data_IF_886349733351
#
_entry.id   IF_886349733351
#
_cell.length_a   1.000
_cell.length_b   1.000
_cell.length_c   1.000
_cell.angle_alpha   90.00
_cell.angle_beta   90.00
_cell.angle_gamma   90.00
#
_symmetry.space_group_name_H-M   'P 1'
#
loop_
_entity.id
_entity.type
_entity.pdbx_description
1 polymer ?
#
# COMPACT_ATOMS: atom_id res chain seq x y z
N UNK A 1 33.19 28.36 -19.85
CA UNK A 1 34.07 27.88 -21.38
C UNK A 1 33.39 26.36 -21.30
N UNK A 2 32.73 26.35 -22.01
CA UNK A 2 31.82 24.83 -22.74
C UNK A 2 32.95 24.01 -22.89
N UNK A 3 32.67 22.65 -22.43
CA UNK A 3 32.68 21.50 -23.17
C UNK A 3 31.62 20.09 -23.36
N UNK A 4 31.18 20.62 -24.30
CA UNK A 4 29.75 19.66 -25.13
C UNK A 4 30.84 18.45 -25.26
N UNK A 5 30.13 17.37 -24.91
CA UNK A 5 29.52 16.17 -25.41
C UNK A 5 30.19 15.82 -26.68
N UNK A 6 31.01 14.49 -26.57
CA UNK A 6 30.39 13.52 -27.19
C UNK A 6 29.89 11.88 -26.54
N UNK A 7 29.15 11.58 -26.63
CA UNK A 7 28.36 10.04 -26.36
C UNK A 7 29.40 9.24 -27.67
N UNK A 8 29.53 7.92 -26.98
CA UNK A 8 29.95 7.02 -27.75
C UNK A 8 29.05 6.22 -27.62
N UNK A 9 27.91 6.12 -28.40
CA UNK A 9 27.10 5.40 -28.46
C UNK A 9 27.64 3.78 -29.32
N UNK A 10 27.92 3.09 -28.54
CA UNK A 10 28.52 1.82 -28.78
C UNK A 10 27.61 0.87 -28.02
N UNK A 11 26.41 0.50 -28.64
CA UNK A 11 24.95 -0.12 -28.19
C UNK A 11 24.71 -1.45 -29.00
N UNK A 12 25.80 -2.50 -29.05
CA UNK A 12 26.10 -3.38 -29.76
C UNK A 12 27.14 -4.68 -28.93
N UNK A 13 27.75 -4.51 -27.55
CA UNK A 13 28.61 -5.35 -27.29
C UNK A 13 28.45 -5.69 -25.71
N UNK A 14 27.05 -5.08 -25.21
CA UNK A 14 27.20 -5.91 -23.74
C UNK A 14 26.03 -7.40 -23.21
N UNK A 15 25.82 -8.38 -24.52
CA UNK A 15 25.47 -9.67 -24.91
C UNK A 15 26.41 -10.90 -24.94
N UNK A 16 27.66 -10.40 -25.46
CA UNK A 16 28.36 -10.91 -25.74
C UNK A 16 29.51 -11.46 -25.21
N UNK A 17 28.95 -12.98 -23.99
CA UNK A 17 29.27 -13.55 -23.09
C UNK A 17 28.51 -13.91 -21.99
N UNK A 18 27.52 -14.49 -22.16
CA UNK A 18 26.75 -15.27 -21.30
C UNK A 18 26.40 -16.58 -21.68
N UNK A 19 27.80 -17.37 -21.27
CA UNK A 19 28.11 -19.14 -20.89
C UNK A 19 26.99 -19.48 -20.08
N UNK A 20 26.22 -20.37 -20.42
CA UNK A 20 25.44 -21.51 -19.98
C UNK A 20 26.33 -22.31 -19.06
N UNK A 21 26.23 -21.95 -17.33
CA UNK A 21 27.56 -23.03 -16.91
C UNK A 21 26.62 -24.81 -17.44
N UNK A 22 27.65 -25.32 -17.44
CA UNK A 22 27.96 -26.84 -17.75
C UNK A 22 26.96 -27.72 -16.38
N UNK A 23 26.69 -27.02 -15.56
CA UNK A 23 25.66 -27.31 -14.62
C UNK A 23 24.41 -27.41 -14.70
N UNK A 24 24.47 -25.62 -15.65
CA UNK A 24 22.71 -25.71 -15.91
C UNK A 24 22.50 -26.53 -17.66
N UNK A 25 23.55 -26.58 -18.57
CA UNK A 25 23.60 -27.63 -19.52
C UNK A 25 23.28 -29.06 -19.52
N UNK A 26 23.88 -29.66 -18.40
CA UNK A 26 23.80 -30.72 -17.64
C UNK A 26 22.41 -31.22 -17.41
N UNK A 27 21.67 -30.21 -16.22
CA UNK A 27 20.02 -30.32 -15.74
C UNK A 27 19.41 -30.27 -17.17
N UNK A 28 19.30 -29.25 -17.93
CA UNK A 28 18.51 -29.03 -19.08
C UNK A 28 18.72 -30.47 -19.84
N UNK A 29 19.64 -30.68 -20.31
CA UNK A 29 19.68 -32.18 -21.16
C UNK A 29 19.38 -33.44 -19.76
N UNK A 30 19.16 -33.65 -19.04
CA UNK A 30 18.77 -34.35 -18.17
C UNK A 30 17.15 -33.66 -17.89
N UNK A 31 16.72 -32.80 -18.79
CA UNK A 31 15.53 -32.44 -18.58
C UNK A 31 14.75 -33.24 -19.93
N UNK A 32 15.51 -33.29 -21.06
CA UNK A 32 15.30 -33.29 -22.04
C UNK A 32 15.25 -35.01 -22.72
N UNK A 33 15.62 -35.79 -21.66
CA UNK A 33 16.09 -36.97 -21.88
C UNK A 33 14.60 -37.76 -21.25
N UNK A 34 14.39 -36.67 -20.02
CA UNK A 34 12.80 -37.30 -19.62
C UNK A 34 12.03 -37.15 -20.10
N UNK A 35 11.92 -36.01 -21.16
CA UNK A 35 10.62 -35.61 -22.04
C UNK A 35 10.57 -35.93 -23.25
N UNK A 36 11.39 -36.86 -23.92
CA UNK A 36 11.52 -37.43 -25.03
C UNK A 36 10.59 -39.46 -24.61
N UNK A 37 10.46 -39.75 -23.71
CA UNK A 37 9.66 -40.79 -23.32
C UNK A 37 7.99 -39.93 -23.30
N UNK A 38 8.16 -38.59 -23.01
CA UNK A 38 6.78 -38.58 -22.90
C UNK A 38 6.32 -37.64 -24.30
N UNK A 39 6.92 -37.25 -24.98
CA UNK A 39 6.78 -36.74 -26.49
C UNK A 39 6.70 -38.49 -27.64
N UNK A 40 7.44 -39.39 -27.43
CA UNK A 40 7.39 -40.30 -27.89
C UNK A 40 5.85 -41.10 -27.67
N UNK A 41 5.33 -40.85 -26.65
CA UNK A 41 4.30 -41.46 -26.63
C UNK A 41 3.03 -40.30 -26.66
N UNK A 42 2.94 -38.82 -26.63
CA UNK A 42 2.16 -38.11 -27.30
C UNK A 42 1.78 -37.65 -27.87
N UNK A 43 0.94 -37.24 -28.67
CA UNK A 43 0.02 -37.01 -29.51
C UNK A 43 0.99 -36.61 -30.94
N UNK A 44 1.16 -37.30 -31.87
CA UNK A 44 1.78 -37.57 -32.84
C UNK A 44 2.09 -35.96 -33.43
N UNK A 45 1.30 -34.93 -33.73
CA UNK A 45 1.63 -33.46 -33.80
C UNK A 45 2.57 -32.73 -33.09
N UNK A 46 3.04 -33.37 -31.86
CA UNK A 46 4.30 -32.76 -30.95
C UNK A 46 5.54 -33.12 -31.83
N UNK A 47 5.63 -34.32 -32.43
CA UNK A 47 6.70 -35.36 -33.08
C UNK A 47 7.09 -33.99 -34.96
N UNK A 48 6.04 -33.73 -34.83
CA UNK A 48 6.18 -32.43 -36.19
C UNK A 48 6.65 -31.15 -35.05
N UNK A 49 6.02 -30.56 -34.40
CA UNK A 49 6.80 -29.26 -33.73
C UNK A 49 7.82 -29.33 -33.44
N UNK A 50 8.51 -30.73 -32.48
CA UNK A 50 10.18 -31.13 -31.95
C UNK A 50 11.16 -30.64 -32.86
N UNK A 51 10.40 -30.89 -34.54
CA UNK A 51 11.37 -31.23 -35.47
C UNK A 51 12.35 -32.28 -35.44
N UNK A 52 11.63 -33.23 -35.46
CA UNK A 52 12.22 -34.47 -35.33
C UNK A 52 11.72 -35.25 -37.22
N UNK A 53 10.86 -34.49 -37.48
CA UNK A 53 10.79 -35.01 -39.43
C UNK A 53 12.27 -34.46 -39.83
N UNK A 54 13.43 -35.02 -39.99
CA UNK A 54 13.93 -34.71 -41.14
C UNK A 54 13.40 -34.53 -42.68
N UNK A 55 13.12 -33.56 -43.23
CA UNK A 55 12.21 -32.92 -44.48
C UNK A 55 13.77 -33.38 -45.15
N UNK A 56 13.39 -34.40 -45.97
CA UNK A 56 14.55 -34.10 -47.34
C UNK A 56 14.33 -33.29 -47.72
N UNK A 57 14.88 -32.34 -48.13
CA UNK A 57 14.94 -31.07 -49.10
C UNK A 57 15.00 -31.64 -50.84
N UNK A 58 14.06 -32.38 -51.37
CA UNK A 58 13.92 -32.47 -52.16
C UNK A 58 14.21 -30.83 -53.35
N UNK A 59 15.17 -31.47 -53.15
CA UNK A 59 15.83 -30.05 -54.53
C UNK A 59 14.69 -29.60 -56.31
N UNK A 60 14.35 -28.74 -56.32
CA UNK A 60 13.27 -28.72 -57.38
C UNK A 60 14.71 -27.98 -57.93
N UNK A 61 14.56 -29.07 -59.53
CA UNK A 61 15.24 -29.07 -60.73
C UNK A 61 14.58 -27.92 -61.44
N UNK A 62 15.22 -26.28 -61.86
CA UNK A 62 14.87 -25.66 -62.67
C UNK A 62 14.20 -26.41 -64.08
N UNK A 63 13.16 -26.06 -64.46
CA UNK A 63 13.51 -25.78 -65.98
C UNK A 63 11.68 -24.95 -66.31
N UNK A 64 12.15 -23.99 -67.42
CA UNK A 64 11.62 -23.02 -68.01
C UNK A 64 10.50 -23.62 -69.11
N UNK A 65 9.49 -23.06 -69.18
CA UNK A 65 9.18 -22.51 -69.98
C UNK A 65 7.91 -21.60 -70.49
N UNK A 66 7.83 -20.28 -70.84
CA UNK A 66 6.57 -19.27 -71.31
C UNK A 66 5.91 -19.78 -71.87
N UNK A 67 4.16 -19.23 -71.50
CA UNK A 67 3.83 -18.16 -72.19
C UNK A 67 2.05 -17.37 -71.98
N UNK A 68 1.96 -16.24 -72.12
CA UNK A 68 0.88 -15.66 -71.33
C UNK A 68 -0.69 -15.56 -72.43
N UNK A 69 -1.56 -15.51 -71.55
CA UNK A 69 -2.51 -14.33 -71.93
C UNK A 69 -4.16 -15.19 -72.58
N UNK A 70 -5.57 -14.93 -72.49
CA UNK A 70 -6.37 -14.79 -71.65
C UNK A 70 -7.79 -15.15 -72.08
N UNK A 71 -9.06 -15.42 -71.23
CA UNK A 71 -10.45 -15.24 -71.80
C UNK A 71 -11.11 -16.05 -71.97
N UNK A 72 -12.57 -16.76 -71.46
CA UNK A 72 -13.94 -16.47 -71.37
C UNK A 72 -14.43 -17.77 -71.85
N UNK A 73 -15.49 -17.98 -70.74
CA UNK A 73 -16.56 -18.85 -71.03
C UNK A 73 -17.16 -19.70 -71.63
N UNK A 74 -17.71 -20.97 -71.26
CA UNK A 74 -19.12 -20.91 -71.10
C UNK A 74 -19.32 -22.92 -70.48
N UNK A 75 -20.74 -22.75 -69.73
CA UNK A 75 -21.12 -23.40 -68.57
C UNK A 75 -21.85 -24.74 -69.53
N UNK A 76 -21.15 -26.11 -69.00
CA UNK A 76 -22.07 -26.98 -69.14
C UNK A 76 -22.33 -28.07 -68.03
N UNK A 77 -23.21 -28.26 -67.28
CA UNK A 77 -23.83 -28.30 -66.02
C UNK A 77 -23.57 -29.90 -65.93
N UNK A 78 -23.78 -30.71 -64.86
CA UNK A 78 -24.05 -32.08 -64.33
C UNK A 78 -23.81 -32.16 -62.82
N UNK A 79 -25.07 -31.94 -62.07
CA UNK A 79 -24.74 -32.12 -60.52
C UNK A 79 -23.73 -33.19 -60.14
N UNK A 80 -23.53 -32.82 -58.51
CA UNK A 80 -23.36 -33.32 -57.12
C UNK A 80 -23.25 -32.00 -56.24
N UNK A 81 -24.50 -32.07 -55.56
CA UNK A 81 -24.84 -31.72 -54.16
C UNK A 81 -23.22 -31.02 -53.65
N UNK A 82 -23.84 -29.62 -53.34
CA UNK A 82 -23.91 -29.12 -51.67
C UNK A 82 -22.67 -28.19 -52.03
N UNK A 83 -23.22 -26.73 -52.74
CA UNK A 83 -22.55 -25.54 -52.43
C UNK A 83 -22.35 -25.50 -50.63
N UNK A 84 -21.57 -24.80 -50.40
CA UNK A 84 -21.21 -23.52 -49.69
C UNK A 84 -19.93 -22.91 -49.35
N UNK A 85 -19.19 -22.13 -49.74
CA UNK A 85 -18.24 -21.37 -49.46
C UNK A 85 -18.14 -21.77 -48.07
N UNK A 86 -16.88 -21.95 -47.33
CA UNK A 86 -16.42 -21.35 -46.00
C UNK A 86 -15.45 -20.55 -46.13
N UNK A 87 -16.42 -19.02 -45.55
CA UNK A 87 -14.95 -18.27 -45.56
C UNK A 87 -14.05 -18.79 -44.59
N UNK A 88 -12.48 -18.21 -45.00
CA UNK A 88 -11.82 -18.47 -44.32
C UNK A 88 -11.45 -17.44 -42.68
N UNK A 89 -11.82 -18.53 -41.83
CA UNK A 89 -12.30 -18.24 -40.80
C UNK A 89 -10.52 -17.73 -40.03
N UNK A 90 -10.09 -16.68 -39.14
CA UNK A 90 -8.87 -15.72 -38.65
C UNK A 90 -8.57 -17.21 -37.40
N UNK A 91 -7.49 -17.24 -36.70
CA UNK A 91 -7.32 -18.65 -36.37
C UNK A 91 -7.32 -18.24 -34.95
N UNK A 92 -8.09 -16.74 -34.73
CA UNK A 92 -8.09 -16.28 -33.27
C UNK A 92 -9.14 -16.84 -32.49
N UNK A 93 -10.20 -17.57 -33.33
CA UNK A 93 -11.47 -18.08 -32.93
C UNK A 93 -11.81 -19.20 -31.98
N UNK A 94 -10.82 -19.94 -32.18
CA UNK A 94 -10.50 -21.71 -31.63
C UNK A 94 -9.57 -22.01 -30.46
N UNK A 95 -10.21 -21.30 -29.65
CA UNK A 95 -9.51 -20.91 -28.51
C UNK A 95 -10.48 -20.79 -27.34
N UNK A 96 -11.96 -21.09 -27.62
CA UNK A 96 -12.88 -20.69 -26.55
C UNK A 96 -14.34 -21.81 -26.49
N UNK A 97 -14.21 -22.81 -27.55
CA UNK A 97 -14.97 -23.62 -26.93
C UNK A 97 -14.83 -25.22 -27.78
N UNK A 98 -14.54 -25.72 -26.10
CA UNK A 98 -14.23 -27.29 -26.49
C UNK A 98 -15.97 -27.45 -25.47
N UNK A 99 -16.77 -28.20 -26.01
CA UNK A 99 -17.63 -28.43 -25.81
C UNK A 99 -17.60 -29.76 -24.45
N UNK A 100 -17.88 -29.48 -23.17
CA UNK A 100 -17.37 -30.56 -22.55
C UNK A 100 -18.43 -31.85 -22.52
N UNK A 101 -17.75 -32.40 -22.95
CA UNK A 101 -18.71 -33.86 -22.29
C UNK A 101 -18.57 -34.03 -20.75
N UNK A 102 -19.42 -34.07 -19.65
CA UNK A 102 -19.98 -33.99 -18.54
C UNK A 102 -19.42 -35.30 -18.14
N UNK A 103 -17.86 -35.04 -17.56
CA UNK A 103 -17.43 -35.93 -16.57
C UNK A 103 -17.90 -35.57 -15.00
N UNK A 104 -17.98 -36.82 -14.28
CA UNK A 104 -18.44 -36.52 -12.91
C UNK A 104 -17.61 -35.49 -12.08
N UNK A 105 -18.44 -34.60 -11.63
CA UNK A 105 -17.94 -33.88 -10.80
C UNK A 105 -16.66 -34.18 -9.71
N UNK A 106 -15.42 -33.95 -10.40
CA UNK A 106 -14.11 -34.20 -9.41
C UNK A 106 -14.03 -32.77 -8.89
N UNK A 107 -14.17 -32.35 -8.06
CA UNK A 107 -14.03 -31.09 -7.37
C UNK A 107 -12.98 -30.61 -7.90
N UNK A 108 -13.23 -29.45 -8.25
CA UNK A 108 -11.61 -28.84 -9.09
C UNK A 108 -11.67 -28.06 -7.71
N UNK A 109 -9.93 -28.69 -6.88
CA UNK A 109 -9.38 -27.90 -6.12
C UNK A 109 -8.41 -27.03 -6.67
N UNK A 110 -8.80 -25.91 -6.57
CA UNK A 110 -8.33 -24.62 -7.00
C UNK A 110 -6.84 -24.45 -6.05
N UNK A 111 -5.27 -24.51 -7.08
CA UNK A 111 -4.37 -24.53 -6.03
C UNK A 111 -4.57 -23.25 -5.35
N UNK A 112 -4.37 -23.92 -4.05
CA UNK A 112 -4.12 -22.52 -2.89
C UNK A 112 -2.90 -21.87 -3.41
N UNK A 113 -2.93 -20.56 -3.82
CA UNK A 113 -1.85 -19.54 -3.92
C UNK A 113 -0.92 -19.84 -2.50
N UNK A 114 0.03 -20.23 -3.37
CA UNK A 114 0.95 -20.43 -1.58
C UNK A 114 1.35 -18.83 -1.32
N UNK A 115 1.60 -18.75 0.09
CA UNK A 115 1.99 -17.66 0.58
C UNK A 115 2.89 -16.44 -0.24
N UNK A 116 4.20 -16.94 -0.92
CA UNK A 116 5.11 -16.24 -1.43
C UNK A 116 4.27 -15.89 -2.49
N UNK A 117 3.56 -16.09 -3.32
CA UNK A 117 2.60 -16.05 -4.68
C UNK A 117 1.75 -14.89 -3.90
N UNK A 118 1.22 -14.85 -3.18
CA UNK A 118 0.11 -13.54 -2.40
C UNK A 118 1.17 -12.18 -2.22
N UNK A 119 2.03 -12.80 -1.58
CA UNK A 119 2.80 -11.72 -1.20
C UNK A 119 3.41 -10.82 -2.56
N UNK A 120 3.89 -11.36 -3.21
CA UNK A 120 4.59 -10.77 -4.40
C UNK A 120 3.52 -10.22 -5.15
N UNK A 121 2.05 -10.98 -5.41
CA UNK A 121 1.36 -10.40 -6.42
C UNK A 121 1.23 -9.26 -5.32
N UNK A 122 0.65 -9.21 -4.23
CA UNK A 122 0.12 -8.29 -3.75
C UNK A 122 0.99 -6.74 -3.36
N UNK A 123 2.46 -6.96 -3.22
CA UNK A 123 3.31 -5.69 -3.22
C UNK A 123 3.49 -5.54 -5.17
N UNK A 124 3.49 -6.48 -5.57
CA UNK A 124 3.41 -5.88 -7.39
C UNK A 124 2.48 -5.29 -7.55
N UNK A 125 1.03 -5.48 -7.29
CA UNK A 125 -0.07 -4.48 -7.65
C UNK A 125 -0.11 -3.51 -6.99
N UNK A 126 0.41 -3.35 -5.92
CA UNK A 126 0.39 -1.50 -5.18
C UNK A 126 1.54 -0.37 -5.43
N UNK A 127 2.48 -1.33 -5.74
CA UNK A 127 3.29 -0.34 -6.57
C UNK A 127 3.42 -0.18 -8.00
N UNK A 128 2.41 -0.69 -8.72
CA UNK A 128 1.82 -0.39 -10.18
C UNK A 128 1.21 1.40 -9.71
N UNK A 129 0.99 1.77 -10.89
CA UNK A 129 0.32 3.58 -11.28
C UNK A 129 -0.90 2.91 -10.43
N UNK A 130 -1.58 4.10 -9.89
CA UNK A 130 -2.91 3.33 -9.50
C UNK A 130 -3.44 1.76 -8.31
N UNK A 131 -2.16 1.71 -8.36
CA UNK A 131 -2.08 0.21 -7.91
C UNK A 131 -3.47 -0.02 -6.99
N UNK A 132 -4.00 -1.23 -6.71
CA UNK A 132 -5.27 -1.55 -6.05
C UNK A 132 -4.78 -2.92 -5.26
N UNK A 133 -5.04 -3.33 -4.07
CA UNK A 133 -5.15 -4.63 -3.28
C UNK A 133 -6.18 -5.30 -3.18
N UNK A 134 -5.68 -6.87 -4.15
CA UNK A 134 -7.36 -7.47 -4.59
C UNK A 134 -7.75 -8.30 -3.28
N UNK A 135 -8.29 -7.83 -2.37
CA UNK A 135 -8.46 -8.90 -0.84
C UNK A 135 -9.05 -10.20 -0.95
N UNK A 136 -9.42 -10.61 -1.96
CA UNK A 136 -10.07 -11.90 -2.17
C UNK A 136 -8.64 -13.02 -2.35
N UNK A 137 -7.60 -12.24 -2.48
CA UNK A 137 -6.16 -13.12 -2.15
C UNK A 137 -5.98 -13.31 -0.90
N UNK A 138 -6.06 -12.68 0.15
CA UNK A 138 -5.98 -12.95 1.32
C UNK A 138 -6.81 -13.18 2.38
N UNK A 139 -8.06 -13.64 1.67
CA UNK A 139 -9.15 -14.45 1.99
C UNK A 139 -9.46 -15.72 2.05
N UNK A 140 -8.38 -16.55 1.81
CA UNK A 140 -7.44 -17.56 1.61
C UNK A 140 -6.82 -18.25 3.27
N UNK A 141 -6.16 -16.91 3.37
CA UNK A 141 -5.37 -16.79 5.05
C UNK A 141 -5.81 -17.22 6.03
N UNK A 142 -5.59 -17.80 6.83
CA UNK A 142 -5.45 -17.76 7.95
C UNK A 142 -4.95 -16.32 8.79
N UNK A 143 -5.57 -16.74 10.09
CA UNK A 143 -5.22 -14.81 10.54
C UNK A 143 -3.67 -15.19 11.41
N UNK A 144 -3.50 -16.26 11.55
CA UNK A 144 -2.01 -16.85 12.34
C UNK A 144 -1.09 -16.46 10.76
N UNK A 145 -1.38 -16.73 9.79
CA UNK A 145 -0.71 -16.63 8.25
C UNK A 145 -1.06 -14.96 7.46
N UNK A 146 -1.44 -14.32 8.22
CA UNK A 146 -1.83 -12.93 7.96
C UNK A 146 -0.94 -11.66 8.22
N UNK A 147 -0.33 -11.98 9.35
CA UNK A 147 0.39 -11.00 10.52
C UNK A 147 1.55 -11.26 10.06
N UNK A 148 2.40 -12.48 9.77
CA UNK A 148 3.82 -12.28 8.97
C UNK A 148 3.83 -12.28 7.63
N UNK A 149 2.69 -12.29 6.71
CA UNK A 149 2.75 -11.83 5.55
C UNK A 149 2.46 -10.32 5.28
N UNK A 150 1.90 -9.95 6.04
CA UNK A 150 1.69 -8.29 6.33
C UNK A 150 3.02 -7.01 6.63
N UNK A 151 4.03 -8.16 7.60
CA UNK A 151 5.03 -7.19 7.87
C UNK A 151 5.83 -8.23 7.05
N UNK A 152 5.52 -8.59 6.44
CA UNK A 152 6.61 -9.08 4.95
C UNK A 152 6.44 -7.77 4.10
N UNK A 153 5.35 -7.42 4.08
CA UNK A 153 4.50 -6.58 2.77
C UNK A 153 5.48 -4.84 3.25
N UNK A 154 5.31 -4.79 4.78
CA UNK A 154 5.60 -3.77 5.28
C UNK A 154 7.13 -3.51 4.67
N UNK A 155 7.81 -4.56 4.66
CA UNK A 155 9.27 -4.33 4.37
C UNK A 155 9.63 -3.77 2.53
N UNK A 156 8.68 -4.60 1.86
CA UNK A 156 8.99 -4.20 0.74
C UNK A 156 8.02 -3.00 0.19
N UNK A 157 6.99 -2.58 0.82
CA UNK A 157 6.56 -1.91 0.15
C UNK A 157 7.18 -0.11 0.22
N UNK A 158 7.15 0.65 -0.65
CA UNK A 158 7.31 1.47 -0.68
C UNK A 158 6.10 2.61 -0.27
N UNK A 159 6.24 3.93 -0.14
CA UNK A 159 5.58 4.91 0.58
C UNK A 159 4.62 4.86 -1.10
N UNK A 160 4.46 4.74 -2.08
CA UNK A 160 3.53 4.84 -3.23
C UNK A 160 2.65 3.44 -2.66
N UNK A 161 3.44 2.61 -2.81
CA UNK A 161 2.81 1.30 -2.45
C UNK A 161 1.89 1.11 -0.92
N UNK A 162 2.20 1.73 0.11
CA UNK A 162 1.49 2.12 1.24
C UNK A 162 0.61 2.81 0.75
N UNK A 163 0.47 4.04 0.26
CA UNK A 163 -0.65 5.24 -0.41
C UNK A 163 -1.51 4.45 -1.27
N UNK A 164 -1.18 3.12 -2.13
CA UNK A 164 -2.74 2.71 -2.93
C UNK A 164 -2.84 1.73 -2.00
N UNK A 165 -2.24 1.19 -1.15
CA UNK A 165 -3.13 0.43 0.20
C UNK A 165 -4.18 1.12 0.74
N UNK A 166 -3.65 2.15 1.40
CA UNK A 166 -4.46 3.07 1.96
C UNK A 166 -5.77 3.38 1.05
N UNK A 167 -5.76 3.48 -0.14
CA UNK A 167 -6.47 3.70 -0.96
C UNK A 167 -7.36 2.75 -1.49
N UNK A 168 -6.56 1.50 -1.25
CA UNK A 168 -7.45 0.04 -1.18
C UNK A 168 -8.50 0.06 -0.12
N UNK A 169 -7.92 0.34 1.03
CA UNK A 169 -9.14 0.51 2.30
C UNK A 169 -10.04 1.18 2.06
N UNK A 170 -10.64 2.09 1.55
CA UNK A 170 -11.72 2.88 1.09
C UNK A 170 -12.93 1.82 0.78
N UNK A 171 -12.50 0.73 -0.04
CA UNK A 171 -13.40 0.26 -1.39
C UNK A 171 -13.86 -1.57 -0.54
N UNK A 172 -13.27 -1.42 0.84
CA UNK A 172 -13.09 -2.61 1.81
C UNK A 172 -14.71 -2.42 2.02
N UNK A 173 -15.35 -4.17 1.97
CA UNK A 173 -16.69 -4.31 2.74
C UNK A 173 -16.80 -4.28 4.14
N UNK A 174 -17.71 -4.34 4.90
CA UNK A 174 -17.53 -4.22 6.52
C UNK A 174 -16.62 -5.93 7.30
N UNK A 175 -17.25 -6.60 6.33
CA UNK A 175 -16.21 -8.24 7.11
C UNK A 175 -14.67 -7.64 6.50
N UNK A 176 -14.48 -7.40 5.62
CA UNK A 176 -13.25 -7.20 5.16
C UNK A 176 -12.55 -6.30 6.10
N UNK A 177 -12.97 -4.88 6.19
CA UNK A 177 -13.02 -4.03 7.19
C UNK A 177 -12.53 -4.53 8.62
N UNK A 178 -13.32 -5.30 9.28
CA UNK A 178 -13.25 -5.87 10.90
C UNK A 178 -11.73 -7.20 10.49
N UNK A 179 -11.91 -7.70 9.31
CA UNK A 179 -10.55 -8.61 9.70
C UNK A 179 -9.54 -8.40 9.21
N UNK A 180 -9.48 -7.00 8.69
CA UNK A 180 -7.72 -6.81 8.23
C UNK A 180 -7.59 -5.34 8.36
N UNK A 181 -8.07 -4.52 9.07
CA UNK A 181 -8.05 -3.14 9.66
C UNK A 181 -7.05 -3.18 10.73
N UNK A 182 -7.45 -3.34 11.92
CA UNK A 182 -5.89 -3.70 12.87
C UNK A 182 -5.05 -4.01 12.17
N UNK A 183 -4.86 -5.11 11.51
CA UNK A 183 -3.40 -5.52 11.09
C UNK A 183 -2.80 -4.44 9.72
N UNK A 184 -3.31 -4.09 9.66
CA UNK A 184 -2.82 -2.54 8.43
C UNK A 184 -2.79 -1.81 9.08
N UNK A 185 -3.63 -1.22 10.23
CA UNK A 185 -3.21 0.15 11.11
C UNK A 185 -1.62 -0.45 11.91
N UNK A 186 -1.80 -1.90 12.39
CA UNK A 186 -0.99 -1.77 13.52
C UNK A 186 0.66 -2.27 13.04
N UNK A 187 0.82 -3.11 12.03
CA UNK A 187 1.54 -3.68 11.47
C UNK A 187 2.22 -3.20 10.00
N UNK A 188 1.40 -2.66 9.76
CA UNK A 188 2.35 -1.53 8.38
C UNK A 188 2.15 0.38 8.75
N UNK A 189 0.56 0.84 8.55
CA UNK A 189 1.09 1.97 8.82
C UNK A 189 1.71 2.41 10.08
N UNK A 190 1.14 2.00 11.57
CA UNK A 190 1.62 2.24 12.39
C UNK A 190 3.91 2.27 12.52
N UNK A 191 4.22 1.25 11.97
CA UNK A 191 5.60 1.45 12.01
C UNK A 191 6.59 1.97 10.90
N UNK A 192 5.68 2.75 9.78
CA UNK A 192 5.91 3.26 8.90
C UNK A 192 5.94 4.97 9.34
N UNK A 193 5.29 5.10 10.32
CA UNK A 193 4.92 6.48 10.80
C UNK A 193 5.79 6.53 11.83
N UNK A 194 6.67 5.77 13.05
CA UNK A 194 7.32 5.69 13.70
C UNK A 194 8.80 5.99 12.75
N UNK A 195 8.91 5.28 11.83
CA UNK A 195 10.17 5.15 11.04
C UNK A 195 10.78 6.08 10.33
N UNK A 196 9.39 6.86 10.42
CA UNK A 196 9.61 7.66 9.14
C UNK A 196 10.63 9.17 9.19
N UNK A 197 11.71 9.48 8.44
CA UNK A 197 12.77 10.01 9.07
C UNK A 197 12.53 11.57 8.52
N UNK A 198 11.75 11.94 7.69
CA UNK A 198 11.55 13.19 6.81
C UNK A 198 9.89 13.21 6.78
N UNK A 199 9.52 14.37 6.50
CA UNK A 199 7.56 14.72 5.98
C UNK A 199 7.37 13.69 4.69
N UNK A 200 6.88 13.09 4.69
CA UNK A 200 6.51 12.39 3.56
C UNK A 200 4.34 13.11 3.46
N UNK A 201 4.48 13.71 1.89
CA UNK A 201 3.27 14.00 1.26
C UNK A 201 2.45 13.13 1.21
N UNK A 202 2.80 12.07 0.92
CA UNK A 202 2.17 10.65 0.08
C UNK A 202 1.49 10.18 1.59
N UNK A 203 2.25 10.05 2.62
CA UNK A 203 1.66 8.98 3.54
C UNK A 203 0.70 10.38 4.40
N UNK A 204 1.25 11.47 4.24
CA UNK A 204 0.05 12.70 4.75
C UNK A 204 -0.91 12.53 4.15
N UNK A 205 -1.50 12.46 2.57
CA UNK A 205 -2.91 12.00 2.33
C UNK A 205 -3.19 10.64 2.12
N UNK A 206 -2.05 9.16 2.91
CA UNK A 206 -3.07 8.44 2.85
C UNK A 206 -3.64 8.68 4.36
N UNK A 207 -2.77 8.87 5.04
CA UNK A 207 -3.99 9.13 6.63
C UNK A 207 -4.75 9.71 6.64
N UNK A 208 -4.89 10.59 6.09
CA UNK A 208 -6.03 11.99 5.96
C UNK A 208 -7.13 10.87 5.36
N UNK A 209 -7.26 10.21 3.95
CA UNK A 209 -8.04 9.43 3.77
C UNK A 209 -8.76 8.24 4.65
N UNK A 210 -7.47 7.69 5.04
CA UNK A 210 -8.61 7.16 6.54
C UNK A 210 -8.97 7.10 7.60
N UNK A 211 -8.47 8.67 7.80
CA UNK A 211 -9.13 9.46 8.82
C UNK A 211 -10.59 9.46 8.44
N UNK A 212 -10.79 9.42 7.35
CA UNK A 212 -12.19 10.05 6.67
C UNK A 212 -13.27 8.97 6.75
N UNK A 213 -12.49 7.77 6.46
CA UNK A 213 -13.05 6.52 6.22
C UNK A 213 -13.21 5.52 7.72
N UNK A 214 -12.26 5.57 8.40
CA UNK A 214 -12.22 4.59 9.78
C UNK A 214 -11.54 5.44 10.88
N UNK A 215 -12.30 6.98 11.55
CA UNK A 215 -11.85 7.66 12.63
C UNK A 215 -10.97 6.81 13.52
N UNK A 216 -12.19 5.68 13.93
CA UNK A 216 -12.11 5.35 14.99
C UNK A 216 -10.69 4.22 15.33
N UNK A 217 -10.70 3.30 14.23
CA UNK A 217 -9.56 2.29 13.98
C UNK A 217 -8.41 3.43 14.06
N UNK A 218 -8.31 4.65 13.36
CA UNK A 218 -6.80 5.20 13.42
C UNK A 218 -6.40 5.80 14.78
N UNK A 219 -7.48 6.24 15.55
CA UNK A 219 -7.06 6.82 16.75
C UNK A 219 -6.82 5.71 17.81
N UNK A 220 -7.52 4.50 17.50
CA UNK A 220 -7.13 3.50 18.64
C UNK A 220 -5.68 2.35 18.32
N UNK A 221 -5.68 2.16 16.72
CA UNK A 221 -4.55 1.57 16.23
C UNK A 221 -3.66 2.46 16.22
N UNK A 222 -3.51 3.73 15.53
CA UNK A 222 -2.01 4.32 15.47
C UNK A 222 -2.33 5.79 16.41
N UNK A 223 -2.96 6.62 16.20
CA UNK A 223 -3.19 7.83 17.05
C UNK A 223 -2.30 7.53 18.81
N UNK A 224 -3.23 6.83 19.18
CA UNK A 224 -3.30 6.20 20.62
C UNK A 224 -1.68 5.52 21.30
N UNK A 225 -1.22 4.29 20.21
CA UNK A 225 0.11 3.86 20.38
C UNK A 225 1.58 5.06 19.86
N UNK A 226 1.40 5.68 19.24
CA UNK A 226 2.17 6.98 18.88
C UNK A 226 2.29 7.70 20.32
N UNK A 227 1.49 8.00 20.86
CA UNK A 227 1.47 8.68 21.99
C UNK A 227 2.76 8.48 22.93
N UNK A 228 3.03 7.53 23.06
CA UNK A 228 4.42 6.92 24.17
C UNK A 228 5.73 6.79 23.18
N UNK A 229 5.69 6.53 21.83
CA UNK A 229 6.56 6.10 20.90
C UNK A 229 7.59 7.61 21.24
N UNK A 230 8.58 7.67 20.38
CA UNK A 230 9.89 7.73 20.00
C UNK A 230 9.35 8.44 18.52
N UNK A 231 9.57 9.55 18.33
CA UNK A 231 9.15 9.74 16.62
C UNK A 231 10.28 10.92 16.40
N UNK A 232 11.13 10.42 14.98
CA UNK A 232 11.88 11.39 14.01
C UNK A 232 11.54 12.12 13.49
N UNK A 233 9.72 11.74 12.91
CA UNK A 233 9.21 13.19 12.18
C UNK A 233 7.82 13.20 13.38
N UNK A 234 7.50 14.41 13.84
CA UNK A 234 5.98 14.60 14.05
C UNK A 234 5.15 15.39 13.38
N UNK A 235 5.60 15.17 12.11
CA UNK A 235 4.66 15.91 10.89
C UNK A 235 3.48 15.44 10.75
N UNK A 236 3.47 14.59 10.51
CA UNK A 236 2.55 13.19 10.42
C UNK A 236 1.83 12.94 11.70
N UNK A 237 2.05 13.30 12.89
CA UNK A 237 0.85 13.57 13.73
C UNK A 237 0.18 14.55 14.24
N UNK A 238 0.84 15.84 13.27
CA UNK A 238 0.47 17.19 13.34
C UNK A 238 -0.68 17.00 12.61
N UNK A 239 -0.77 16.51 11.00
CA UNK A 239 -1.32 16.18 10.18
C UNK A 239 -2.79 15.02 10.70
N UNK A 240 -2.74 14.13 11.84
CA UNK A 240 -3.06 13.80 12.50
C UNK A 240 -4.53 14.21 13.31
N UNK A 241 -4.20 14.96 14.22
CA UNK A 241 -4.66 15.62 15.24
C UNK A 241 -5.47 16.79 14.02
N UNK A 242 -5.05 17.85 13.05
CA UNK A 242 -5.44 18.66 12.77
C UNK A 242 -6.86 17.90 11.86
N UNK A 243 -6.38 16.29 11.04
CA UNK A 243 -7.70 16.18 10.49
C UNK A 243 -8.84 15.64 11.09
N UNK A 244 -8.96 15.15 11.88
CA UNK A 244 -10.13 14.71 12.70
C UNK A 244 -10.86 16.12 13.36
N UNK A 245 -12.24 16.26 13.26
CA UNK A 245 -13.07 17.16 13.31
C UNK A 245 -13.18 17.10 15.29
N UNK A 246 -14.06 18.81 14.85
CA UNK A 246 -13.37 19.67 16.65
C UNK A 246 -15.01 18.49 17.57
N UNK A 247 -15.46 17.99 17.44
CA UNK A 247 -15.88 16.74 18.36
C UNK A 247 -15.19 15.89 18.72
N UNK A 248 -14.33 14.51 17.72
CA UNK A 248 -13.46 13.84 18.15
C UNK A 248 -11.99 14.91 18.99
N UNK A 249 -11.79 15.90 18.22
CA UNK A 249 -10.42 16.23 19.40
C UNK A 249 -11.06 16.51 21.12
N UNK A 250 -12.18 16.29 20.93
CA UNK A 250 -12.59 16.22 22.63
C UNK A 250 -11.99 14.93 23.14
N UNK A 251 -12.36 13.33 22.43
CA UNK A 251 -12.02 12.25 22.78
C UNK A 251 -10.56 11.97 22.54
N UNK A 252 -10.07 12.63 21.32
CA UNK A 252 -8.32 12.72 21.72
C UNK A 252 -7.30 13.18 22.30
N UNK A 253 -8.04 14.27 22.92
CA UNK A 253 -7.63 14.86 24.46
C UNK A 253 -7.77 14.25 25.70
N UNK A 254 -9.57 13.15 25.65
CA UNK A 254 -9.41 12.51 26.56
C UNK A 254 -8.49 11.34 26.79
N UNK A 255 -8.69 10.34 25.69
CA UNK A 255 -6.91 9.61 25.18
C UNK A 255 -5.72 9.85 25.27
N UNK A 256 -5.25 11.32 25.14
CA UNK A 256 -4.34 11.73 25.80
C UNK A 256 -3.62 11.61 27.05
N UNK A 257 -5.03 11.89 28.11
CA UNK A 257 -4.75 12.65 29.08
C UNK A 257 -4.57 11.24 29.54
N UNK A 258 -5.00 9.78 29.30
CA UNK A 258 -5.26 9.03 29.91
C UNK A 258 -4.58 8.06 29.77
N UNK A 259 -3.31 8.09 28.41
CA UNK A 259 -2.54 7.23 27.84
C UNK A 259 -1.24 8.31 27.69
N UNK A 260 -0.90 8.74 27.87
CA UNK A 260 0.27 9.38 27.85
C UNK A 260 0.87 9.22 28.89
N UNK A 261 1.94 8.55 29.03
CA UNK A 261 2.95 8.10 30.42
C UNK A 261 4.26 9.03 30.72
N UNK A 262 4.83 9.79 29.45
CA UNK A 262 5.70 10.83 29.90
C UNK A 262 5.52 12.12 28.39
N UNK A 263 5.01 12.97 29.25
CA UNK A 263 4.97 14.35 28.43
C UNK A 263 6.36 14.57 27.32
N UNK A 264 6.12 14.72 26.55
CA UNK A 264 7.51 15.42 25.23
C UNK A 264 7.20 16.30 24.79
N UNK A 265 8.13 17.15 24.36
CA UNK A 265 8.51 18.15 23.92
C UNK A 265 7.03 18.12 22.59
N UNK A 266 7.07 17.32 21.64
CA UNK A 266 5.89 17.40 20.61
C UNK A 266 4.60 17.44 20.96
N UNK A 267 4.41 16.66 22.90
CA UNK A 267 2.82 17.12 22.77
C UNK A 267 2.35 18.31 23.44
N UNK A 268 3.13 19.27 23.63
CA UNK A 268 3.11 20.73 23.57
C UNK A 268 2.18 21.03 22.70
N UNK A 269 2.79 20.91 21.31
CA UNK A 269 1.98 21.08 19.83
C UNK A 269 0.69 20.78 19.80
N UNK A 270 0.97 19.48 20.16
CA UNK A 270 -0.24 18.94 19.68
C UNK A 270 -2.15 19.10 20.89
N UNK A 271 -0.90 19.82 21.96
CA UNK A 271 -2.35 19.96 22.89
C UNK A 271 -2.48 21.36 22.54
N UNK A 272 -2.13 22.17 21.99
CA UNK A 272 -2.01 23.77 21.53
C UNK A 272 -3.24 23.41 20.25
N UNK A 273 -3.16 22.35 20.24
CA UNK A 273 -4.73 22.09 18.86
C UNK A 273 -5.78 21.58 19.65
N UNK A 274 -5.83 20.84 20.53
CA UNK A 274 -7.25 20.77 21.41
C UNK A 274 -7.46 21.23 22.21
N UNK A 275 -6.49 22.12 23.10
CA UNK A 275 -6.97 23.25 24.12
C UNK A 275 -7.54 24.30 23.08
N UNK A 276 -7.66 24.48 22.13
CA UNK A 276 -7.81 25.75 21.02
C UNK A 276 -9.52 26.23 21.36
N UNK A 277 -10.23 25.15 22.11
CA UNK A 277 -11.59 24.96 22.25
C UNK A 277 -12.05 25.40 23.68
N UNK A 278 -13.74 26.19 24.27
CA UNK A 278 -13.78 26.06 25.56
C UNK A 278 -13.90 24.38 25.96
N UNK A 279 -13.49 24.07 27.07
CA UNK A 279 -13.62 22.81 27.57
C UNK A 279 -15.11 23.18 28.77
N UNK A 280 -15.12 21.90 28.79
CA UNK A 280 -15.99 21.09 29.90
C UNK A 280 -15.27 21.31 31.62
N UNK A 281 -16.54 21.32 32.61
CA UNK A 281 -15.48 21.76 33.73
C UNK A 281 -14.12 20.30 34.03
N UNK A 282 -14.96 19.34 33.41
CA UNK A 282 -13.81 18.11 34.00
C UNK A 282 -13.13 18.08 33.03
N UNK A 283 -12.60 17.95 31.68
CA UNK A 283 -11.70 18.25 30.99
C UNK A 283 -10.47 19.13 31.54
N UNK A 284 -11.27 20.87 31.91
CA UNK A 284 -10.74 21.81 32.79
C UNK A 284 -9.54 21.31 33.67
N UNK A 285 -10.29 20.71 34.54
CA UNK A 285 -10.31 20.18 35.73
C UNK A 285 -8.60 18.80 35.70
N UNK A 286 -8.93 17.91 34.45
CA UNK A 286 -7.70 16.98 33.84
C UNK A 286 -6.80 17.98 33.42
N UNK A 287 -6.65 18.62 32.42
CA UNK A 287 -5.93 19.81 31.77
C UNK A 287 -5.13 20.28 32.74
N UNK A 288 -5.55 20.95 34.10
CA UNK A 288 -5.18 22.17 34.93
C UNK A 288 -4.16 20.96 35.78
N UNK A 289 -4.40 20.04 36.43
CA UNK A 289 -4.00 18.81 36.77
C UNK A 289 -2.74 18.54 36.33
N UNK A 290 -2.79 18.26 34.33
CA UNK A 290 -1.54 17.51 33.90
C UNK A 290 -0.59 19.02 33.67
N UNK A 291 -1.07 20.26 33.88
CA UNK A 291 -0.42 21.66 33.95
C UNK A 291 0.86 21.52 35.03
N UNK A 292 -0.34 21.13 36.20
CA UNK A 292 0.11 21.35 37.73
C UNK A 292 1.27 20.63 37.90
N UNK A 293 1.16 19.39 37.34
CA UNK A 293 2.11 17.97 37.20
C UNK A 293 3.28 18.16 36.34
N UNK A 294 3.58 18.92 35.37
CA UNK A 294 4.50 19.35 34.30
C UNK A 294 5.16 20.72 34.64
N UNK A 295 4.94 21.43 35.65
CA UNK A 295 4.65 22.89 35.22
C UNK A 295 6.50 23.22 35.78
N UNK A 296 6.98 22.40 36.44
CA UNK A 296 8.58 22.50 37.16
C UNK A 296 9.40 22.33 35.43
N UNK A 297 8.74 20.96 35.07
CA UNK A 297 9.65 20.24 33.80
C UNK A 297 9.96 21.14 32.65
N UNK A 298 9.34 21.64 32.42
CA UNK A 298 8.70 22.82 31.32
C UNK A 298 8.66 24.38 31.53
N UNK A 299 9.25 24.62 32.72
CA UNK A 299 9.08 25.98 33.62
C UNK A 299 9.55 27.17 32.53
N UNK A 300 10.88 26.75 31.39
CA UNK A 300 11.60 27.54 30.79
C UNK A 300 11.07 26.99 29.26
N UNK A 301 10.15 26.33 29.02
CA UNK A 301 10.31 25.97 27.96
C UNK A 301 8.57 27.57 27.46
N UNK A 302 8.80 27.76 26.00
CA UNK A 302 8.63 28.96 25.56
C UNK A 302 6.83 28.44 24.80
N UNK A 303 6.85 27.00 24.78
CA UNK A 303 5.70 26.55 24.19
C UNK A 303 4.81 25.98 24.93
N UNK A 304 5.20 25.93 25.99
CA UNK A 304 4.55 25.36 27.56
C UNK A 304 3.89 26.38 28.38
N UNK A 305 4.66 27.57 27.99
CA UNK A 305 4.32 29.12 28.59
C UNK A 305 3.15 29.42 27.62
N UNK A 306 3.43 29.72 26.31
CA UNK A 306 2.61 30.06 25.43
C UNK A 306 1.23 28.85 25.42
N UNK A 307 1.20 28.18 25.75
CA UNK A 307 -0.04 26.44 26.05
C UNK A 307 -0.66 27.42 26.68
N UNK A 308 -0.21 27.46 28.20
CA UNK A 308 -0.62 27.87 29.73
C UNK A 308 -1.70 28.72 29.53
N UNK A 309 -0.88 30.23 28.67
CA UNK A 309 -1.66 31.45 28.14
C UNK A 309 -2.60 30.94 27.30
N UNK A 310 -2.43 30.52 26.06
CA UNK A 310 -3.58 30.32 25.09
C UNK A 310 -4.59 29.67 25.96
N UNK A 311 -4.83 28.81 26.86
CA UNK A 311 -5.78 27.69 27.52
C UNK A 311 -6.63 28.76 28.39
N UNK A 312 -5.80 29.85 29.04
CA UNK A 312 -6.39 30.50 29.97
C UNK A 312 -7.14 31.56 29.59
N UNK A 313 -7.10 31.96 28.09
CA UNK A 313 -7.29 33.19 27.41
C UNK A 313 -8.74 32.50 26.53
N UNK A 314 -8.72 31.36 26.34
CA UNK A 314 -10.16 30.60 26.44
C UNK A 314 -11.24 30.03 26.78
N UNK A 315 -10.54 29.74 28.14
CA UNK A 315 -11.45 29.09 29.68
C UNK A 315 -11.06 29.81 30.62
N UNK A 316 -12.46 31.38 30.87
CA UNK A 316 -12.43 31.74 31.45
C UNK A 316 -13.22 32.06 32.79
N UNK A 317 -14.04 31.22 32.65
CA UNK A 317 -14.60 30.83 33.87
C UNK A 317 -14.25 29.46 34.64
N UNK A 318 -12.67 30.15 35.37
CA UNK A 318 -12.72 28.81 36.56
C UNK A 318 -13.34 29.17 38.07
N UNK A 319 -13.08 27.89 38.74
CA UNK A 319 -13.23 28.04 40.03
C UNK A 319 -12.05 28.38 40.93
N UNK A 320 -12.47 29.01 42.02
CA UNK A 320 -11.41 29.71 43.00
C UNK A 320 -10.39 28.51 43.42
N UNK A 321 -10.41 26.82 43.21
CA UNK A 321 -9.22 26.03 43.27
C UNK A 321 -8.50 25.53 41.95
N UNK A 322 -8.97 25.86 41.04
CA UNK A 322 -8.51 25.63 39.81
C UNK A 322 -7.55 27.21 39.65
N UNK A 323 -7.91 28.32 39.77
CA UNK A 323 -6.87 29.51 39.77
C UNK A 323 -6.15 29.30 40.69
N UNK A 324 -6.15 28.79 41.68
CA UNK A 324 -4.73 29.05 43.03
C UNK A 324 -3.81 27.62 42.27
N UNK A 325 -4.41 26.59 41.49
CA UNK A 325 -3.37 25.43 41.08
C UNK A 325 -3.06 26.66 39.87
N UNK A 326 -3.82 27.38 38.67
CA UNK A 326 -2.14 27.72 37.87
C UNK A 326 -1.89 28.98 38.28
N UNK A 327 -2.59 29.48 39.43
CA UNK A 327 -0.99 30.57 40.14
C UNK A 327 0.15 30.13 40.31
N UNK A 328 0.02 29.23 41.08
CA UNK A 328 1.03 28.14 41.42
C UNK A 328 2.12 27.75 39.92
N UNK A 329 1.41 27.05 39.00
CA UNK A 329 1.73 26.93 37.61
C UNK A 329 2.74 28.44 36.78
N UNK A 330 1.69 29.51 37.19
CA UNK A 330 1.92 30.86 36.53
C UNK A 330 4.06 30.95 37.91
N UNK A 331 3.70 30.91 38.71
CA UNK A 331 4.89 31.33 39.29
C UNK A 331 5.75 30.91 39.33
N UNK A 332 6.01 29.42 39.02
CA UNK A 332 7.20 28.77 38.30
C UNK A 332 7.50 28.78 37.06
N UNK A 333 6.56 29.67 36.26
CA UNK A 333 7.19 29.88 34.77
C UNK A 333 7.93 30.66 34.93
N UNK A 334 9.35 30.63 34.21
CA UNK A 334 10.47 31.24 33.90
C UNK A 334 10.22 31.80 32.63
N UNK A 335 9.52 31.79 31.30
CA UNK A 335 9.57 32.16 30.46
C UNK A 335 8.56 34.11 29.99
N UNK A 336 8.79 34.93 29.23
CA UNK A 336 8.04 35.76 28.91
C UNK A 336 6.64 35.86 29.21
N UNK A 337 5.40 34.71 29.51
CA UNK A 337 4.74 34.46 29.32
C UNK A 337 4.12 34.61 30.96
N UNK A 338 4.66 34.76 31.84
CA UNK A 338 4.86 34.60 33.19
C UNK A 338 3.71 35.67 33.73
N UNK A 339 4.10 36.96 33.75
CA UNK A 339 3.44 38.28 33.64
C UNK A 339 1.86 37.79 33.13
N UNK A 340 1.75 37.81 31.71
CA UNK A 340 0.44 38.02 31.21
C UNK A 340 -0.21 37.22 31.14
N UNK A 341 0.32 35.84 32.01
CA UNK A 341 -0.26 34.68 32.71
C UNK A 341 -1.16 35.11 34.40
N UNK A 342 -0.51 35.91 34.94
CA UNK A 342 -0.36 35.89 36.08
C UNK A 342 -1.51 36.96 36.07
N UNK A 343 -1.38 38.18 35.02
CA UNK A 343 -2.32 39.03 34.63
C UNK A 343 -4.21 38.70 34.76
N UNK A 344 -3.97 37.73 33.57
CA UNK A 344 -5.51 36.63 33.44
C UNK A 344 -5.74 36.27 34.84
N UNK A 345 -5.07 35.57 35.30
CA UNK A 345 -5.58 34.95 36.89
C UNK A 345 -6.05 36.20 37.84
N UNK A 346 -5.54 37.12 37.99
CA UNK A 346 -6.08 38.47 38.46
C UNK A 346 -7.50 39.24 38.31
N UNK A 347 -7.53 38.97 37.13
CA UNK A 347 -8.80 39.56 36.48
C UNK A 347 -9.92 38.52 36.08
N UNK A 348 -10.02 37.23 36.83
CA UNK A 348 -10.76 35.96 36.45
C UNK A 348 -11.40 36.43 38.00
#
# INVERSE_FOLDING_TARGET
MSKMMRENTDSEAFFQKYTISEEIMTRLESVREALKDDIAQANPMWKIIAGQNKEEICSESEDSDNTDEPTDNSESQIMCATDQSVPLQSTQFYFSQVERVAEPEKSATVALPQKCDILECACENLERNNGRLDFAQLESLSDEDLVPLVDEMREKLSLKGIYNLCLSMSDMTIEQKMKYINTFCTHILLPKIVELEEPSRLLSSAIVECIKIFPDEVQQFIFVPILNTELKDITLVTTIVNTFDQERKAILLEEFLACVQEMKLWHISILQNFLSIRLDHNMTDKVIKLFSEKALNYSKDKNFGKLVLSFLKVNTALSEEQKSIMTEVAAVNETLFKKPIESILSKM
#
